data_IF_112154634670
#
_entry.id   IF_112154634670
#
_cell.length_a   1.000
_cell.length_b   1.000
_cell.length_c   1.000
_cell.angle_alpha   90.00
_cell.angle_beta   90.00
_cell.angle_gamma   90.00
#
_symmetry.space_group_name_H-M   'P 1'
#
loop_
_entity.id
_entity.type
_entity.pdbx_description
1 polymer ?
#
# COMPACT_ATOMS: atom_id res chain seq x y z
N UNK A 1 70.23 50.38 -40.06
CA UNK A 1 70.20 51.91 -39.05
C UNK A 1 68.90 52.14 -38.67
N UNK A 2 68.63 51.54 -36.85
CA UNK A 2 69.40 51.62 -35.92
C UNK A 2 68.99 50.84 -34.82
N UNK A 3 70.16 50.88 -34.11
CA UNK A 3 70.14 49.07 -33.04
C UNK A 3 69.23 49.86 -31.67
N UNK A 4 69.52 48.60 -30.58
CA UNK A 4 69.11 48.85 -29.26
C UNK A 4 67.60 48.49 -28.78
N UNK A 5 67.74 47.33 -27.68
CA UNK A 5 68.33 46.58 -26.61
C UNK A 5 67.96 47.13 -25.42
N UNK A 6 67.32 46.07 -24.59
CA UNK A 6 66.64 45.49 -23.61
C UNK A 6 66.01 45.53 -22.38
N UNK A 7 65.55 45.37 -21.62
CA UNK A 7 65.35 45.32 -20.22
C UNK A 7 63.68 45.47 -19.78
N UNK A 8 62.81 44.64 -19.77
CA UNK A 8 61.95 44.50 -17.76
C UNK A 8 61.31 45.72 -17.55
N UNK A 9 59.66 45.22 -17.24
CA UNK A 9 58.91 44.94 -16.10
C UNK A 9 57.78 44.33 -16.11
N UNK A 10 58.15 43.75 -14.91
CA UNK A 10 57.18 42.82 -13.93
C UNK A 10 55.81 43.46 -13.83
N UNK A 11 55.03 42.66 -14.21
CA UNK A 11 53.40 42.51 -13.40
C UNK A 11 52.97 41.55 -13.22
N UNK A 12 52.76 41.48 -11.94
CA UNK A 12 52.20 40.10 -11.41
C UNK A 12 50.80 40.05 -10.94
N UNK A 13 49.69 39.20 -11.75
CA UNK A 13 48.71 38.86 -11.54
C UNK A 13 48.76 37.66 -10.50
N UNK A 14 48.32 37.50 -9.68
CA UNK A 14 47.51 35.77 -8.71
C UNK A 14 46.62 35.48 -8.67
N UNK A 15 46.36 34.91 -9.59
CA UNK A 15 44.64 34.34 -9.61
C UNK A 15 45.01 32.47 -8.60
N UNK A 16 44.62 32.53 -7.52
CA UNK A 16 44.79 31.63 -7.34
C UNK A 16 43.35 30.74 -7.96
N UNK A 17 43.81 29.79 -8.37
CA UNK A 17 42.97 28.56 -8.68
C UNK A 17 43.43 27.14 -8.20
N UNK A 18 42.31 27.17 -7.16
CA UNK A 18 41.98 26.27 -6.18
C UNK A 18 41.80 24.65 -6.77
N UNK A 19 42.81 23.71 -8.03
CA UNK A 19 42.33 22.48 -8.36
C UNK A 19 42.49 21.50 -7.06
N UNK A 20 40.88 21.02 -7.04
CA UNK A 20 41.27 19.94 -5.98
C UNK A 20 40.99 18.63 -7.14
N UNK A 21 42.63 18.04 -6.45
CA UNK A 21 42.73 16.40 -7.15
C UNK A 21 41.73 15.71 -6.70
N UNK A 22 41.00 14.69 -7.65
CA UNK A 22 40.40 13.33 -7.05
C UNK A 22 41.28 13.04 -6.43
N UNK A 23 41.40 12.76 -4.90
CA UNK A 23 41.16 11.59 -4.59
C UNK A 23 40.68 10.10 -4.77
N UNK A 24 41.34 8.66 -4.78
CA UNK A 24 40.95 8.11 -5.78
C UNK A 24 40.67 7.13 -4.41
N UNK A 25 39.65 7.11 -3.89
CA UNK A 25 39.27 6.02 -2.47
C UNK A 25 38.59 4.62 -2.96
N UNK A 26 39.84 4.01 -2.59
CA UNK A 26 39.07 2.37 -3.06
C UNK A 26 38.84 1.96 -1.79
N UNK A 27 37.22 1.77 -2.10
CA UNK A 27 36.23 1.60 -1.33
C UNK A 27 36.14 0.00 -1.34
N UNK A 28 36.82 -0.92 -0.42
CA UNK A 28 36.63 -1.98 0.02
C UNK A 28 35.23 -2.48 0.22
N UNK A 29 35.16 -3.42 -0.43
CA UNK A 29 33.39 -3.71 -0.31
C UNK A 29 33.24 -4.08 0.98
N UNK A 30 32.85 -3.69 2.04
CA UNK A 30 32.15 -4.33 2.89
C UNK A 30 30.93 -5.92 2.61
N UNK A 31 30.88 -6.81 3.21
CA UNK A 31 30.07 -7.60 2.91
C UNK A 31 28.70 -7.28 3.25
N UNK A 32 27.63 -6.94 2.63
CA UNK A 32 25.84 -6.80 3.18
C UNK A 32 26.03 -7.18 4.65
N UNK A 33 26.27 -6.49 5.82
CA UNK A 33 25.71 -6.77 6.85
C UNK A 33 23.63 -6.74 6.56
N UNK A 34 23.60 -7.86 6.41
CA UNK A 34 21.94 -8.32 7.00
C UNK A 34 21.22 -7.86 7.80
N UNK A 35 21.17 -6.55 7.56
CA UNK A 35 19.86 -5.44 7.98
C UNK A 35 18.75 -6.25 9.01
N UNK A 36 19.02 -6.09 9.98
CA UNK A 36 17.99 -6.75 10.74
C UNK A 36 16.19 -6.15 10.40
N UNK A 37 15.55 -7.26 9.66
CA UNK A 37 14.22 -6.90 10.05
C UNK A 37 13.95 -5.79 9.80
N UNK A 38 13.72 -4.65 8.28
CA UNK A 38 13.32 -3.70 7.97
C UNK A 38 11.36 -3.91 9.22
N UNK A 39 11.80 -2.73 10.00
CA UNK A 39 10.73 -2.62 10.96
C UNK A 39 9.34 -2.48 10.07
N UNK A 40 7.93 -2.82 10.38
CA UNK A 40 6.70 -2.53 10.05
C UNK A 40 6.56 -1.09 10.13
N UNK A 41 6.13 -0.29 9.34
CA UNK A 41 6.51 1.11 9.45
C UNK A 41 6.11 1.32 11.07
N UNK A 42 7.01 2.82 11.18
CA UNK A 42 7.01 3.55 12.30
C UNK A 42 6.22 4.82 12.45
N UNK A 43 5.19 4.84 11.54
CA UNK A 43 4.03 6.01 11.97
C UNK A 43 3.62 6.20 13.37
N UNK A 44 3.98 7.79 13.27
CA UNK A 44 3.54 8.41 14.82
C UNK A 44 1.83 8.17 14.72
N UNK A 45 1.47 7.88 15.81
CA UNK A 45 0.04 7.43 16.28
C UNK A 45 -0.51 8.41 16.22
N UNK A 46 -1.74 7.92 15.42
CA UNK A 46 -3.02 9.52 15.56
C UNK A 46 -2.27 10.57 13.91
N UNK A 47 -1.27 9.91 13.49
CA UNK A 47 -1.06 10.66 11.81
C UNK A 47 -0.75 10.05 11.40
N UNK A 48 -1.62 10.93 10.19
CA UNK A 48 -1.90 10.03 8.38
C UNK A 48 -0.80 10.03 8.02
N UNK A 49 -0.43 9.47 7.21
CA UNK A 49 0.97 9.19 5.90
C UNK A 49 0.24 8.54 4.85
N UNK A 50 1.09 9.11 3.95
CA UNK A 50 1.18 8.77 2.66
C UNK A 50 1.47 7.14 2.59
N UNK A 51 0.57 6.30 1.64
CA UNK A 51 1.11 5.05 1.50
C UNK A 51 2.86 4.78 0.55
N UNK A 52 3.68 4.49 0.56
CA UNK A 52 4.44 4.12 -0.55
C UNK A 52 4.57 2.81 -1.13
N UNK A 53 4.87 3.23 -2.38
CA UNK A 53 4.64 2.14 -3.49
C UNK A 53 2.72 1.59 -4.02
N UNK A 54 2.41 2.99 -3.49
CA UNK A 54 0.55 3.25 -4.10
C UNK A 54 0.24 4.64 -3.96
N UNK A 55 -1.16 4.88 -3.84
CA UNK A 55 -1.52 6.16 -3.07
C UNK A 55 -2.32 5.95 -1.87
N UNK A 56 -3.14 6.81 -1.13
CA UNK A 56 -3.91 6.62 -0.37
C UNK A 56 -3.41 7.13 0.91
N UNK A 57 -3.24 7.12 2.16
CA UNK A 57 -3.04 6.80 3.77
C UNK A 57 -3.41 5.70 4.36
N UNK A 58 -2.22 5.79 5.30
CA UNK A 58 -2.26 4.62 6.30
C UNK A 58 -2.00 5.58 7.82
N UNK A 59 -2.53 5.39 8.71
CA UNK A 59 -2.62 6.00 10.03
C UNK A 59 -2.34 4.77 11.04
N UNK A 60 -1.58 4.48 12.23
CA UNK A 60 -1.64 3.93 13.47
C UNK A 60 -2.21 4.38 14.35
N UNK A 61 -3.46 3.75 14.79
CA UNK A 61 -4.75 4.29 15.83
C UNK A 61 -3.72 4.63 16.94
N UNK A 62 -4.09 5.64 17.68
CA UNK A 62 -3.44 6.39 18.79
C UNK A 62 -3.97 6.01 20.09
N UNK A 63 -5.05 5.12 19.87
CA UNK A 63 -5.79 4.62 20.79
C UNK A 63 -5.68 2.70 20.66
N UNK A 64 -5.61 2.19 20.06
CA UNK A 64 -5.45 0.76 19.84
C UNK A 64 -4.25 0.06 19.40
N UNK A 65 -3.40 -0.20 20.31
CA UNK A 65 -2.18 -0.72 19.55
C UNK A 65 -2.10 -1.78 18.22
N UNK A 66 -1.55 -1.32 17.47
CA UNK A 66 -1.25 -1.97 16.33
C UNK A 66 -2.57 -2.07 15.45
N UNK A 67 -3.10 -1.21 15.41
CA UNK A 67 -4.90 -1.01 14.33
C UNK A 67 -4.13 -0.14 13.41
N UNK A 68 -4.47 -0.59 12.36
CA UNK A 68 -3.91 0.18 11.16
C UNK A 68 -4.97 0.79 10.66
N UNK A 69 -5.10 1.97 10.11
CA UNK A 69 -6.30 2.71 9.23
C UNK A 69 -5.84 3.07 7.95
N UNK A 70 -6.50 2.05 6.88
CA UNK A 70 -6.05 2.54 5.38
C UNK A 70 -7.13 3.13 4.46
N UNK A 71 -6.75 4.14 4.35
CA UNK A 71 -8.02 4.94 3.46
C UNK A 71 -7.61 5.36 1.93
N UNK A 72 -8.51 5.46 1.29
CA UNK A 72 -7.96 5.34 -0.27
C UNK A 72 -6.98 4.53 -1.31
N UNK A 73 -6.77 3.25 -0.16
CA UNK A 73 -5.68 2.73 -1.32
C UNK A 73 -5.89 2.64 -2.74
N UNK A 74 -4.68 2.50 -3.49
CA UNK A 74 -5.10 2.52 -4.72
C UNK A 74 -3.17 2.35 -5.13
N UNK A 75 -3.32 0.86 -6.19
CA UNK A 75 -1.83 1.03 -7.08
C UNK A 75 -2.58 1.40 -8.77
N UNK A 76 -1.15 1.47 -9.45
CA UNK A 76 -1.15 1.99 -10.74
C UNK A 76 -1.50 3.17 -11.57
N UNK A 77 -1.90 3.16 -12.66
CA UNK A 77 -2.86 4.12 -13.36
C UNK A 77 -3.98 3.87 -13.25
N UNK A 78 -5.19 4.89 -12.42
CA UNK A 78 -6.16 4.64 -12.74
C UNK A 78 -6.56 5.79 -13.85
N UNK A 79 -7.39 4.82 -14.61
CA UNK A 79 -8.01 5.69 -15.42
C UNK A 79 -9.15 6.47 -15.29
N UNK A 80 -9.12 7.86 -15.15
CA UNK A 80 -10.12 8.90 -14.57
C UNK A 80 -11.12 8.54 -15.30
N UNK A 81 -11.38 8.58 -16.51
CA UNK A 81 -12.96 8.19 -17.49
C UNK A 81 -12.75 7.29 -18.24
N UNK A 82 -13.12 5.94 -17.65
CA UNK A 82 -13.04 4.76 -18.61
C UNK A 82 -14.22 5.10 -19.55
N UNK A 83 -14.32 4.37 -21.04
CA UNK A 83 -15.36 3.88 -21.58
C UNK A 83 -15.84 2.94 -21.04
N UNK A 84 -15.51 2.01 -20.66
CA UNK A 84 -16.53 1.10 -19.64
C UNK A 84 -15.72 1.08 -17.96
N UNK A 85 -16.61 1.19 -17.09
CA UNK A 85 -16.67 1.52 -15.87
C UNK A 85 -15.14 0.48 -15.18
N UNK A 86 -15.44 -0.79 -15.80
CA UNK A 86 -14.67 -1.77 -15.44
C UNK A 86 -13.03 -1.73 -15.79
N UNK A 87 -12.75 -1.20 -16.33
CA UNK A 87 -11.17 -0.41 -17.35
C UNK A 87 -10.59 0.72 -16.06
N UNK A 88 -11.29 0.78 -15.27
CA UNK A 88 -10.62 1.89 -13.68
C UNK A 88 -9.16 1.48 -13.98
N UNK A 89 -8.80 0.17 -13.19
CA UNK A 89 -7.84 -0.41 -12.75
C UNK A 89 -7.80 -1.82 -13.17
N UNK A 90 -6.48 -2.67 -12.82
CA UNK A 90 -6.45 -3.99 -13.05
C UNK A 90 -6.21 -4.49 -12.05
N UNK A 91 -5.20 -4.44 -10.60
CA UNK A 91 -5.00 -5.79 -9.82
C UNK A 91 -4.15 -4.44 -8.61
N UNK A 92 -4.19 -4.80 -7.30
CA UNK A 92 -3.92 -3.93 -6.61
C UNK A 92 -3.13 -5.11 -5.24
N UNK A 93 -1.98 -4.52 -4.69
CA UNK A 93 -0.97 -5.77 -3.94
C UNK A 93 -0.66 -4.56 -2.59
N UNK A 94 -1.43 -4.93 -1.51
CA UNK A 94 -1.07 -4.71 -0.13
C UNK A 94 -0.09 -5.52 0.67
N UNK A 95 0.93 -4.99 1.52
CA UNK A 95 1.87 -5.93 2.74
C UNK A 95 1.81 -4.97 3.48
N UNK A 96 1.15 -6.17 4.52
CA UNK A 96 0.05 -5.79 6.06
C UNK A 96 1.59 -5.91 6.77
N UNK A 97 2.73 -6.31 6.64
CA UNK A 97 3.85 -6.47 6.89
C UNK A 97 4.41 -4.68 7.32
N UNK A 98 4.50 -4.51 6.15
CA UNK A 98 5.76 -3.53 5.55
C UNK A 98 4.48 -2.21 5.58
N UNK A 99 3.60 -2.00 5.58
CA UNK A 99 2.38 -0.55 5.63
C UNK A 99 2.77 -0.19 3.68
N UNK A 100 2.55 -0.91 3.00
CA UNK A 100 3.21 -0.33 2.15
C UNK A 100 2.50 -0.99 0.82
N UNK A 101 2.24 -0.62 -0.26
CA UNK A 101 2.03 -1.15 -1.39
C UNK A 101 2.74 -2.62 -2.26
N UNK A 102 2.05 -3.48 -2.49
CA UNK A 102 3.45 -4.73 -2.43
C UNK A 102 3.42 -4.79 -4.66
N UNK A 103 3.57 -5.82 -5.15
CA UNK A 103 3.26 -6.33 -6.02
C UNK A 103 3.18 -7.49 -6.42
N UNK A 104 3.28 -8.30 -8.00
CA UNK A 104 2.92 -9.99 -8.14
C UNK A 104 3.48 -10.66 -7.45
N UNK A 105 4.67 -10.85 -6.98
CA UNK A 105 4.96 -11.18 -6.62
C UNK A 105 5.84 -10.84 -4.56
N UNK A 106 5.22 -10.18 -4.17
CA UNK A 106 5.24 -9.58 -2.47
C UNK A 106 4.08 -9.12 -2.04
N UNK A 107 2.99 -9.54 -1.75
CA UNK A 107 1.95 -9.05 -0.79
C UNK A 107 1.15 -10.09 0.07
N UNK A 108 0.37 -9.28 0.59
CA UNK A 108 -0.26 -10.26 1.96
C UNK A 108 -1.96 -10.29 1.71
N UNK A 109 -2.22 -9.10 0.55
CA UNK A 109 -3.51 -9.05 0.15
C UNK A 109 -3.45 -8.76 -1.29
N UNK A 110 -4.12 -9.16 -2.57
CA UNK A 110 -4.48 -8.97 -3.50
C UNK A 110 -5.70 -8.22 -4.08
N UNK A 111 -5.64 -7.48 -4.31
CA UNK A 111 -7.48 -6.67 -4.56
C UNK A 111 -7.61 -6.64 -6.19
N UNK A 112 -8.83 -6.63 -6.49
CA UNK A 112 -8.78 -6.14 -8.22
C UNK A 112 -9.56 -5.21 -8.52
N UNK A 113 -9.01 -4.28 -9.18
CA UNK A 113 -9.05 -2.78 -9.49
C UNK A 113 -10.58 -3.17 -10.27
N UNK A 114 -10.89 -3.97 -10.85
CA UNK A 114 -12.23 -3.84 -11.57
C UNK A 114 -13.40 -3.83 -10.89
N UNK A 115 -14.66 -3.89 -11.32
CA UNK A 115 -15.93 -3.31 -10.49
C UNK A 115 -16.08 -5.12 -9.80
N UNK A 116 -15.66 -5.76 -9.82
CA UNK A 116 -15.69 -7.31 -8.84
C UNK A 116 -14.90 -6.97 -7.17
N UNK A 117 -14.08 -6.06 -7.43
CA UNK A 117 -13.50 -6.03 -5.96
C UNK A 117 -13.09 -7.34 -5.38
N UNK A 118 -12.80 -8.26 -5.48
CA UNK A 118 -12.29 -9.50 -5.15
C UNK A 118 -10.92 -9.28 -4.44
N UNK A 119 -10.92 -10.25 -2.97
CA UNK A 119 -9.53 -10.03 -2.58
C UNK A 119 -9.12 -11.23 -2.27
N UNK A 120 -8.26 -11.61 -2.43
CA UNK A 120 -7.17 -12.58 -2.49
C UNK A 120 -6.16 -12.61 -1.04
N UNK A 121 -5.84 -13.60 -0.43
CA UNK A 121 -4.38 -13.85 0.05
C UNK A 121 -3.23 -13.97 -0.93
N UNK A 122 -2.02 -13.68 -0.04
CA UNK A 122 -0.66 -13.44 -0.63
C UNK A 122 -0.73 -15.07 -0.67
N UNK A 123 0.77 -15.66 -1.29
CA UNK A 123 1.01 -16.66 -1.50
C UNK A 123 1.97 -17.39 -0.18
N UNK A 124 1.67 -18.43 0.03
CA UNK A 124 1.72 -18.90 1.49
C UNK A 124 1.17 -18.20 2.28
N UNK A 125 -0.25 -18.05 1.75
CA UNK A 125 -1.31 -16.94 3.12
C UNK A 125 -2.50 -17.80 2.66
N UNK A 126 -3.24 -18.07 4.02
CA UNK A 126 -5.05 -18.07 3.71
C UNK A 126 -5.76 -17.25 4.25
N UNK A 127 -6.86 -16.82 3.76
CA UNK A 127 -8.03 -15.98 4.22
C UNK A 127 -8.96 -16.78 4.44
N UNK A 128 -9.80 -16.15 5.82
CA UNK A 128 -11.17 -16.82 6.04
C UNK A 128 -11.82 -15.37 6.83
N UNK A 129 -13.27 -15.69 6.48
CA UNK A 129 -14.25 -14.75 7.43
C UNK A 129 -14.73 -15.22 8.63
N UNK A 130 -14.76 -14.45 9.67
CA UNK A 130 -15.74 -14.39 10.59
C UNK A 130 -17.03 -13.20 10.67
N UNK A 131 -17.80 -13.58 11.37
CA UNK A 131 -19.21 -12.47 11.16
C UNK A 131 -19.36 -12.51 12.61
N UNK A 132 -18.11 -11.38 12.91
CA UNK A 132 -18.15 -11.19 14.42
C UNK A 132 -17.11 -9.81 14.15
N UNK A 133 -17.66 -8.69 15.23
CA UNK A 133 -16.92 -7.47 15.28
C UNK A 133 -15.47 -7.46 15.50
N UNK A 134 -15.27 -6.30 15.00
CA UNK A 134 -13.44 -6.42 14.48
C UNK A 134 -12.93 -6.46 15.60
N UNK A 135 -13.00 -5.59 16.62
CA UNK A 135 -12.94 -5.33 17.96
C UNK A 135 -12.77 -6.63 18.99
N UNK A 136 -13.54 -7.88 18.49
CA UNK A 136 -13.87 -8.92 19.52
C UNK A 136 -12.85 -9.89 18.74
N UNK A 137 -12.62 -10.03 17.45
CA UNK A 137 -12.13 -10.69 16.78
C UNK A 137 -10.57 -11.11 17.40
N UNK A 138 -10.10 -12.72 17.46
CA UNK A 138 -8.70 -12.93 18.42
C UNK A 138 -8.35 -14.13 17.31
N UNK A 139 -6.99 -14.42 17.58
CA UNK A 139 -6.70 -15.62 16.28
C UNK A 139 -7.49 -17.06 16.64
N UNK A 140 -7.97 -17.65 17.54
CA UNK A 140 -8.84 -18.45 18.17
C UNK A 140 -9.78 -18.51 17.19
N UNK A 141 -10.80 -17.55 16.50
CA UNK A 141 -11.61 -17.25 15.63
C UNK A 141 -11.17 -17.65 14.36
N UNK A 142 -10.21 -17.98 14.02
CA UNK A 142 -9.42 -18.76 12.58
C UNK A 142 -10.78 -19.77 12.62
N UNK A 143 -11.15 -20.42 11.30
CA UNK A 143 -11.99 -21.41 11.03
C UNK A 143 -11.51 -21.65 9.50
N UNK A 144 -10.76 -22.94 9.46
CA UNK A 144 -9.85 -23.24 8.19
C UNK A 144 -11.21 -23.98 6.96
N UNK A 145 -12.22 -24.28 7.51
CA UNK A 145 -13.49 -24.45 6.98
C UNK A 145 -14.26 -23.27 5.97
N UNK A 146 -13.39 -22.18 7.21
CA UNK A 146 -14.36 -20.76 6.42
C UNK A 146 -13.00 -20.41 5.48
N UNK A 147 -12.36 -20.85 4.86
CA UNK A 147 -11.43 -20.39 4.23
C UNK A 147 -12.02 -20.63 3.03
N UNK A 148 -11.48 -19.59 1.64
CA UNK A 148 -11.79 -19.32 0.59
C UNK A 148 -10.34 -18.72 -0.54
N UNK A 149 -10.62 -18.94 -1.43
CA UNK A 149 -9.27 -18.56 -2.28
C UNK A 149 -9.58 -17.28 -2.52
N UNK A 150 -10.53 -16.72 -2.59
CA UNK A 150 -11.13 -14.99 -2.86
C UNK A 150 -12.41 -14.82 -1.71
N UNK A 151 -12.50 -13.99 -1.75
CA UNK A 151 -13.71 -13.22 -1.26
C UNK A 151 -14.33 -11.92 -2.31
N UNK A 152 -15.40 -11.62 -2.88
CA UNK A 152 -16.24 -11.23 -3.79
C UNK A 152 -17.40 -10.66 -2.84
N UNK A 153 -18.36 -10.45 -4.13
CA UNK A 153 -19.63 -10.11 -3.85
C UNK A 153 -20.13 -11.58 -3.06
N UNK A 154 -20.80 -11.13 -2.19
CA UNK A 154 -21.69 -11.86 -0.88
C UNK A 154 -23.55 -11.59 -1.64
N UNK A 155 -23.50 -13.23 -1.81
CA UNK A 155 -25.30 -13.59 -2.29
C UNK A 155 -25.56 -14.53 -1.48
N UNK A 156 -27.26 -15.12 -1.71
CA UNK A 156 -27.89 -16.45 -1.03
C UNK A 156 -26.50 -17.36 -0.81
N UNK A 157 -25.88 -17.55 -2.31
CA UNK A 157 -24.88 -18.66 -2.06
C UNK A 157 -23.17 -18.74 -1.99
N UNK A 158 -23.07 -17.62 -2.06
CA UNK A 158 -21.67 -17.07 -2.10
C UNK A 158 -21.31 -16.04 -0.54
N UNK A 159 -20.49 -16.77 0.19
CA UNK A 159 -19.94 -15.22 1.54
C UNK A 159 -19.02 -14.85 0.91
N UNK A 160 -19.40 -13.60 0.41
CA UNK A 160 -18.21 -12.65 0.07
C UNK A 160 -18.10 -11.22 1.49
N UNK A 161 -17.27 -9.98 1.05
CA UNK A 161 -17.14 -9.17 1.92
C UNK A 161 -17.90 -7.98 1.22
N UNK A 162 -18.54 -7.52 0.51
CA UNK A 162 -19.64 -6.69 -0.12
C UNK A 162 -20.98 -7.49 -0.83
N UNK A 163 -21.99 -6.22 -0.67
CA UNK A 163 -23.13 -6.52 -1.54
C UNK A 163 -23.44 -5.83 -2.19
N UNK A 164 -23.41 -6.55 -3.48
CA UNK A 164 -23.55 -5.37 -4.95
C UNK A 164 -25.48 -5.30 -5.01
N UNK A 165 -25.69 -3.93 -4.97
CA UNK A 165 -27.35 -3.67 -5.22
C UNK A 165 -27.06 -3.30 -7.43
N UNK A 166 -27.62 -4.51 -7.63
CA UNK A 166 -27.73 -4.63 -9.29
C UNK A 166 -28.83 -3.14 -9.81
N UNK A 167 -30.20 -2.35 -9.23
CA UNK A 167 -30.56 -1.59 -9.49
C UNK A 167 -29.98 -0.39 -9.63
N UNK A 168 -29.22 -0.05 -8.12
CA UNK A 168 -28.28 1.18 -8.10
C UNK A 168 -26.67 1.17 -8.41
N UNK A 169 -26.11 0.04 -8.77
CA UNK A 169 -24.79 -0.59 -8.98
C UNK A 169 -24.26 0.17 -8.35
N UNK A 170 -24.61 -0.21 -6.43
CA UNK A 170 -23.39 0.13 -5.37
C UNK A 170 -23.10 -0.83 -4.62
N UNK A 171 -21.74 -0.87 -4.08
CA UNK A 171 -20.99 -1.61 -3.52
C UNK A 171 -21.18 -1.44 -1.61
N UNK A 172 -21.52 -2.49 -1.26
CA UNK A 172 -21.88 -1.92 0.49
C UNK A 172 -20.78 -3.39 1.06
N UNK A 173 -20.24 -3.08 2.34
CA UNK A 173 -19.32 -3.78 2.90
C UNK A 173 -20.30 -4.86 3.63
N UNK A 174 -20.35 -6.13 3.70
CA UNK A 174 -20.82 -6.84 4.72
C UNK A 174 -20.87 -6.49 5.92
N UNK A 175 -22.24 -5.97 6.59
CA UNK A 175 -22.01 -5.57 8.37
C UNK A 175 -21.09 -6.60 9.04
N UNK A 176 -20.26 -6.39 10.20
CA UNK A 176 -20.39 -7.35 11.15
C UNK A 176 -19.25 -8.71 10.35
N UNK A 177 -18.74 -8.14 9.64
CA UNK A 177 -17.88 -9.34 8.73
C UNK A 177 -16.26 -8.71 8.99
N UNK A 178 -15.74 -9.92 9.47
CA UNK A 178 -14.01 -9.65 9.61
C UNK A 178 -13.14 -11.09 8.68
N UNK A 179 -12.43 -10.48 8.35
CA UNK A 179 -11.28 -11.43 7.83
C UNK A 179 -10.45 -11.69 8.84
N UNK A 180 -9.81 -12.97 8.63
CA UNK A 180 -8.55 -13.55 9.61
C UNK A 180 -7.66 -13.91 8.37
N UNK A 181 -6.41 -13.14 7.95
CA UNK A 181 -5.45 -13.57 7.25
C UNK A 181 -4.45 -14.41 8.22
N UNK A 182 -3.95 -15.78 7.72
CA UNK A 182 -3.05 -16.47 8.45
C UNK A 182 -1.96 -16.97 7.66
N UNK A 183 -0.68 -15.81 8.06
CA UNK A 183 0.87 -15.97 7.24
C UNK A 183 1.83 -17.04 7.86
N UNK A 184 2.36 -18.02 7.76
CA UNK A 184 2.91 -18.90 9.08
C UNK A 184 2.13 -19.21 10.21
N UNK A 185 2.78 -18.39 11.32
CA UNK A 185 2.33 -18.28 12.70
C UNK A 185 1.51 -16.80 13.16
N UNK A 186 1.73 -16.39 11.93
CA UNK A 186 1.02 -15.05 12.30
C UNK A 186 -0.45 -14.45 12.02
N UNK A 187 -1.47 -14.03 12.36
CA UNK A 187 -2.59 -13.77 12.12
C UNK A 187 -2.84 -12.43 12.20
N UNK A 188 -3.78 -11.77 11.59
CA UNK A 188 -4.13 -10.11 11.05
C UNK A 188 -5.57 -10.39 10.62
N UNK A 189 -6.78 -9.58 11.35
CA UNK A 189 -7.58 -9.32 11.30
C UNK A 189 -8.15 -8.22 10.13
N UNK A 190 -8.80 -8.14 9.77
CA UNK A 190 -9.07 -7.10 8.75
C UNK A 190 -10.22 -6.65 8.39
N UNK A 191 -10.90 -5.89 8.62
CA UNK A 191 -12.10 -5.15 7.95
C UNK A 191 -12.10 -4.16 6.76
N UNK A 192 -12.96 -4.79 5.83
CA UNK A 192 -13.09 -4.00 4.13
C UNK A 192 -14.33 -2.96 4.61
N UNK A 193 -14.14 -2.19 4.22
CA UNK A 193 -15.46 -0.76 4.63
C UNK A 193 -16.10 0.03 3.39
N UNK A 194 -15.11 0.05 2.36
CA UNK A 194 -14.85 0.63 1.09
C UNK A 194 -14.14 0.23 -0.39
N UNK A 195 -15.10 0.65 -1.11
CA UNK A 195 -14.25 1.14 -2.61
C UNK A 195 -14.43 1.77 -2.90
N UNK A 196 -14.91 2.98 -2.63
CA UNK A 196 -15.14 4.53 -3.30
C UNK A 196 -14.37 5.50 -2.26
N UNK A 197 -13.95 6.11 -3.31
CA UNK A 197 -13.09 7.39 -2.68
C UNK A 197 -13.72 8.06 -1.78
N UNK A 198 -12.72 8.47 -0.72
CA UNK A 198 -13.63 9.23 0.46
C UNK A 198 -14.34 8.19 1.39
N UNK A 199 -14.29 6.81 1.06
CA UNK A 199 -15.13 5.84 1.91
C UNK A 199 -16.66 5.58 1.81
N UNK A 200 -17.31 6.24 0.74
CA UNK A 200 -18.68 6.33 0.21
C UNK A 200 -19.16 6.83 -1.12
N UNK A 201 -19.79 6.33 -1.72
CA UNK A 201 -19.88 6.84 -3.67
C UNK A 201 -20.38 7.77 -3.31
N UNK A 202 -19.68 8.70 -4.52
CA UNK A 202 -20.01 9.99 -4.83
C UNK A 202 -21.57 10.27 -5.36
N UNK A 203 -21.88 9.51 -5.82
CA UNK A 203 -23.64 9.12 -6.07
C UNK A 203 -24.35 7.99 -5.68
N UNK A 204 -25.97 8.13 -5.41
CA UNK A 204 -26.53 7.19 -4.58
C UNK A 204 -26.72 6.02 -6.01
N UNK A 205 -26.58 6.56 -7.44
CA UNK A 205 -26.65 5.67 -8.65
C UNK A 205 -25.41 5.63 -9.48
N UNK A 206 -24.37 4.47 -10.23
CA UNK A 206 -24.07 4.35 -10.79
C UNK A 206 -22.17 5.46 -10.09
N UNK A 207 -22.76 4.97 -9.23
CA UNK A 207 -20.78 5.57 -8.53
C UNK A 207 -19.85 5.29 -9.71
N UNK A 208 -18.86 6.37 -9.47
CA UNK A 208 -17.35 6.32 -10.61
C UNK A 208 -16.43 6.49 -9.64
N UNK A 209 -15.97 6.79 -8.47
CA UNK A 209 -15.43 7.13 -7.23
C UNK A 209 -14.74 5.90 -6.90
N UNK A 210 -14.33 5.11 -8.10
CA UNK A 210 -13.99 3.67 -7.23
C UNK A 210 -12.73 3.36 -8.83
N UNK A 211 -11.30 2.06 -8.18
CA UNK A 211 -11.63 1.56 -6.98
C UNK A 211 -10.67 2.32 -5.89
N UNK A 212 -10.77 2.96 -5.05
CA UNK A 212 -10.30 3.19 -3.49
C UNK A 212 -10.33 2.19 -2.50
N UNK A 213 -9.95 1.41 -1.86
CA UNK A 213 -9.97 0.65 -1.07
C UNK A 213 -9.66 1.24 0.29
N UNK A 214 -10.65 0.77 1.14
CA UNK A 214 -10.82 1.61 2.45
C UNK A 214 -11.03 -0.11 3.11
N UNK A 215 -9.93 -0.18 4.41
CA UNK A 215 -9.91 -1.43 5.44
C UNK A 215 -9.32 -0.74 6.70
N UNK A 216 -9.28 -1.35 7.60
CA UNK A 216 -8.62 -1.80 8.74
C UNK A 216 -7.88 -2.93 8.85
N UNK A 217 -6.93 -2.71 9.91
CA UNK A 217 -6.25 -4.22 9.99
C UNK A 217 -5.83 -4.06 11.36
N UNK A 218 -5.16 -5.55 12.01
CA UNK A 218 -4.47 -5.50 13.04
C UNK A 218 -3.75 -6.90 13.07
N UNK A 219 -2.48 -6.89 13.77
CA UNK A 219 -2.21 -8.29 13.70
C UNK A 219 -2.37 -9.09 15.20
N UNK A 220 -2.66 -9.95 15.13
CA UNK A 220 -3.28 -10.88 16.59
C UNK A 220 -2.35 -11.56 17.06
#
# INVERSE_FOLDING_TARGET
MKKFTIYSLLWIAVSLMVFTSCEQNNEEIEPLKLESAKLAYTGTPGVEENITNGGGTIELDASVTGLYHVRDFYQGEINPEPTDPHDRASTYYFRLTDNEGGNDTSFDLKFTGRATANIYPGSGSTLAYVDKSFSAVTASDYDANKEQAYFGNNSGSTIGWYNYNFLTHIVTAVSGRTFILKKGSDYYKIKFTSIYEGGAPDSPYAATDFPYFTFDYQKL
#
